data_IF_582327178370
#
_entry.id   IF_582327178370
#
_cell.length_a   1.000
_cell.length_b   1.000
_cell.length_c   1.000
_cell.angle_alpha   90.00
_cell.angle_beta   90.00
_cell.angle_gamma   90.00
#
_symmetry.space_group_name_H-M   'P 1'
#
loop_
_entity.id
_entity.type
_entity.pdbx_description
1 polymer ?
#
# COMPACT_ATOMS: atom_id res chain seq x y z
N UNK A 1 26.76 -4.26 -7.47
CA UNK A 1 26.20 -3.73 -6.26
C UNK A 1 24.95 -3.92 -7.50
N UNK A 2 23.86 -5.08 -6.33
CA UNK A 2 22.60 -5.13 -7.31
C UNK A 2 21.87 -4.18 -6.63
N UNK A 3 20.95 -3.25 -7.74
CA UNK A 3 19.97 -2.35 -7.64
C UNK A 3 18.96 -2.85 -6.93
N UNK A 4 18.90 -2.37 -5.74
CA UNK A 4 17.22 -2.35 -4.49
C UNK A 4 15.68 -2.82 -5.57
N UNK A 5 15.55 -1.91 -6.96
CA UNK A 5 14.70 -1.94 -7.79
C UNK A 5 14.64 -3.21 -8.47
N UNK A 6 15.39 -3.93 -8.94
CA UNK A 6 16.42 -5.68 -9.59
C UNK A 6 15.85 -6.33 -8.82
N UNK A 7 16.62 -6.73 -7.39
CA UNK A 7 15.77 -7.52 -6.76
C UNK A 7 14.58 -7.42 -6.32
N UNK A 8 13.69 -6.55 -6.09
CA UNK A 8 12.50 -6.41 -6.24
C UNK A 8 11.78 -6.94 -7.14
N UNK A 9 12.23 -6.41 -8.52
CA UNK A 9 11.49 -7.76 -9.43
C UNK A 9 12.14 -9.07 -10.11
N UNK A 10 13.06 -9.43 -9.23
CA UNK A 10 13.23 -10.62 -9.32
C UNK A 10 12.86 -11.55 -8.31
N UNK A 11 11.92 -10.90 -6.88
CA UNK A 11 11.58 -11.44 -6.25
C UNK A 11 10.27 -12.78 -6.59
N UNK A 12 10.31 -13.72 -5.63
CA UNK A 12 9.06 -14.70 -6.58
C UNK A 12 7.48 -13.95 -5.98
N UNK A 13 6.29 -14.62 -6.36
CA UNK A 13 5.34 -13.76 -6.05
C UNK A 13 4.98 -14.05 -4.26
N UNK A 14 5.21 -14.90 -3.51
CA UNK A 14 5.13 -15.21 -2.58
C UNK A 14 5.85 -14.38 -1.51
N UNK A 15 7.45 -14.50 -2.21
CA UNK A 15 8.48 -13.40 -1.40
C UNK A 15 8.30 -11.91 -1.31
N UNK A 16 7.40 -11.41 -2.54
CA UNK A 16 7.14 -10.15 -2.53
C UNK A 16 6.15 -9.52 -1.77
N UNK A 17 5.24 -10.54 -1.44
CA UNK A 17 3.76 -9.72 -0.55
C UNK A 17 4.29 -9.94 0.52
N UNK A 18 4.98 -10.92 0.99
CA UNK A 18 5.55 -10.73 2.36
C UNK A 18 6.49 -10.07 3.02
N UNK A 19 7.67 -9.40 2.14
CA UNK A 19 8.24 -8.50 1.96
C UNK A 19 7.51 -7.53 1.95
N UNK A 20 6.82 -6.88 1.42
CA UNK A 20 5.56 -5.80 1.73
C UNK A 20 4.96 -5.41 2.98
N UNK A 21 4.54 -6.62 3.65
CA UNK A 21 3.92 -6.71 4.75
C UNK A 21 4.72 -6.26 5.99
N UNK A 22 6.35 -6.82 5.69
CA UNK A 22 7.09 -7.01 6.31
C UNK A 22 7.68 -5.62 6.66
N UNK A 23 8.05 -4.46 5.28
CA UNK A 23 8.63 -3.36 4.92
C UNK A 23 7.23 -2.22 6.01
N UNK A 24 6.14 -2.58 5.18
CA UNK A 24 5.19 -2.10 6.28
C UNK A 24 4.81 -1.91 7.41
N UNK A 25 5.03 -3.38 8.09
CA UNK A 25 4.94 -3.49 10.00
C UNK A 25 5.86 -2.61 10.03
N UNK A 26 7.49 -2.62 9.75
CA UNK A 26 8.48 -1.81 10.21
C UNK A 26 8.81 -0.18 9.82
N UNK A 27 7.76 0.17 8.81
CA UNK A 27 7.90 1.44 8.68
C UNK A 27 6.88 1.95 9.34
N UNK A 28 5.26 1.39 9.70
CA UNK A 28 4.17 1.97 10.08
C UNK A 28 4.69 2.40 11.81
N UNK A 29 5.43 0.92 12.16
CA UNK A 29 5.93 1.21 13.60
C UNK A 29 6.66 2.05 13.98
N UNK A 30 7.42 3.00 12.76
CA UNK A 30 8.38 3.57 13.28
C UNK A 30 7.69 5.12 12.43
N UNK A 31 6.79 4.95 12.14
CA UNK A 31 5.88 6.32 11.23
C UNK A 31 6.14 6.85 12.60
N UNK A 32 5.93 8.35 12.66
CA UNK A 32 5.54 9.47 13.57
C UNK A 32 4.47 10.00 13.07
N UNK A 33 4.22 10.47 11.51
CA UNK A 33 2.96 10.76 11.05
C UNK A 33 1.85 10.46 11.06
N UNK A 34 0.28 11.09 11.57
CA UNK A 34 -0.63 10.12 11.59
C UNK A 34 -1.15 10.20 9.82
N UNK A 35 -2.14 9.55 10.07
CA UNK A 35 -2.93 8.94 8.47
C UNK A 35 -3.54 10.05 8.02
N UNK A 36 -3.63 11.50 8.87
CA UNK A 36 -4.16 12.49 8.56
C UNK A 36 -2.97 13.47 7.80
N UNK A 37 -2.14 13.31 8.75
CA UNK A 37 -0.94 14.41 8.37
C UNK A 37 -0.39 14.00 6.84
N UNK A 38 -0.31 12.47 6.47
CA UNK A 38 0.53 12.08 5.61
C UNK A 38 -0.83 12.31 3.99
N UNK A 39 -2.23 12.18 4.00
CA UNK A 39 -3.15 12.53 3.63
C UNK A 39 -2.75 14.27 2.95
N UNK A 40 -2.41 15.05 3.92
CA UNK A 40 -2.37 16.43 3.82
C UNK A 40 -1.21 16.68 2.72
N UNK A 41 -0.43 15.55 3.18
CA UNK A 41 1.30 16.21 2.33
C UNK A 41 1.15 15.37 0.92
N UNK A 42 0.13 14.70 0.59
CA UNK A 42 -0.23 14.19 -0.95
C UNK A 42 0.16 14.73 -1.62
N UNK A 43 0.14 14.47 -3.06
CA UNK A 43 0.75 15.72 -4.27
C UNK A 43 -1.09 16.04 -4.86
N UNK A 44 -1.52 17.47 -5.12
CA UNK A 44 -2.36 17.41 -5.66
C UNK A 44 -3.55 16.57 -6.58
N UNK A 45 -2.30 15.90 -7.31
CA UNK A 45 -3.08 15.14 -8.74
C UNK A 45 -3.50 13.68 -8.20
N UNK A 46 -3.08 13.34 -6.92
CA UNK A 46 -3.22 11.91 -6.37
C UNK A 46 -4.38 12.41 -5.62
N UNK A 47 -4.67 13.68 -4.80
CA UNK A 47 -5.90 14.10 -3.79
C UNK A 47 -6.86 14.26 -4.24
N UNK A 48 -7.12 14.25 -6.01
CA UNK A 48 -8.18 14.46 -6.50
C UNK A 48 -8.59 13.57 -6.98
N UNK A 49 -8.36 12.49 -6.76
CA UNK A 49 -8.83 11.56 -7.38
C UNK A 49 -9.74 10.60 -6.30
N UNK A 50 -10.73 10.31 -7.07
CA UNK A 50 -12.08 9.82 -5.94
C UNK A 50 -12.24 8.18 -5.81
N UNK A 51 -10.57 7.68 -6.37
CA UNK A 51 -10.18 6.50 -5.63
C UNK A 51 -9.91 6.01 -4.24
N UNK A 52 -8.83 7.75 -4.46
CA UNK A 52 -8.01 7.47 -3.22
C UNK A 52 -8.91 8.02 -2.39
N UNK A 53 -9.82 9.20 -2.10
CA UNK A 53 -10.62 9.02 -0.60
C UNK A 53 -11.44 8.11 -0.05
N UNK A 54 -12.02 7.01 -1.23
CA UNK A 54 -12.53 6.02 -1.32
C UNK A 54 -11.65 4.94 -0.24
N UNK A 55 -10.56 4.85 -0.71
CA UNK A 55 -9.35 4.26 0.20
C UNK A 55 -8.67 4.68 1.20
N UNK A 56 -8.89 5.80 1.42
CA UNK A 56 -8.23 7.27 2.56
C UNK A 56 -9.48 6.65 3.88
N UNK A 57 -11.17 6.41 3.48
CA UNK A 57 -12.04 6.09 3.93
C UNK A 57 -12.15 4.55 4.78
N UNK A 58 -11.82 3.64 4.01
CA UNK A 58 -11.47 2.31 4.34
C UNK A 58 -10.17 2.42 5.37
N UNK A 59 -8.99 3.05 4.86
CA UNK A 59 -7.92 3.02 5.93
C UNK A 59 -7.83 3.43 7.56
N UNK A 60 -9.25 4.58 7.66
CA UNK A 60 -9.61 5.33 8.57
C UNK A 60 -10.43 4.27 9.57
N UNK A 61 -11.32 3.37 8.68
CA UNK A 61 -12.46 2.84 8.75
C UNK A 61 -11.66 1.35 9.79
N UNK A 62 -10.82 1.31 9.81
CA UNK A 62 -9.78 0.12 10.22
C UNK A 62 -9.96 -0.63 9.48
N UNK A 63 -10.38 -0.88 7.72
CA UNK A 63 -10.93 -2.33 6.88
C UNK A 63 -9.43 -3.05 6.84
N UNK A 64 -9.54 -4.26 7.04
CA UNK A 64 -8.07 -5.54 7.13
C UNK A 64 -9.06 -6.19 5.78
N UNK A 65 -9.88 -6.14 5.33
CA UNK A 65 -9.79 -6.90 3.96
C UNK A 65 -8.83 -7.52 3.35
N UNK A 66 -8.93 -8.56 3.04
CA UNK A 66 -7.45 -9.18 2.19
C UNK A 66 -8.01 -9.03 0.45
N UNK A 67 -6.92 -8.29 0.04
CA UNK A 67 -6.65 -8.34 -1.27
C UNK A 67 -6.03 -9.85 -1.90
N UNK A 68 -7.07 -10.39 -2.92
CA UNK A 68 -6.80 -11.27 -4.06
C UNK A 68 -5.33 -11.46 -4.49
N UNK A 69 -5.34 -12.82 -4.62
CA UNK A 69 -3.52 -13.20 -4.91
C UNK A 69 -2.97 -12.66 -5.81
N UNK A 70 -3.50 -12.86 -6.95
CA UNK A 70 -3.07 -11.72 -7.89
C UNK A 70 -2.95 -10.53 -7.71
N UNK A 71 -3.74 -9.78 -7.39
CA UNK A 71 -3.69 -8.27 -7.01
C UNK A 71 -2.82 -8.00 -5.59
N UNK A 72 -2.68 -8.47 -4.20
CA UNK A 72 -1.68 -8.58 -3.71
C UNK A 72 -0.31 -8.27 -4.73
N UNK A 73 -0.01 -9.60 -5.53
CA UNK A 73 1.26 -9.66 -5.91
C UNK A 73 2.05 -8.41 -6.62
N UNK A 74 0.63 -7.91 -7.73
CA UNK A 74 0.69 -6.68 -8.35
C UNK A 74 1.41 -5.21 -7.34
N UNK A 75 0.42 -5.19 -6.61
CA UNK A 75 0.11 -4.15 -5.52
C UNK A 75 1.29 -4.32 -4.87
N UNK A 76 2.19 -5.33 -4.28
CA UNK A 76 3.08 -5.29 -3.59
C UNK A 76 4.61 -4.89 -4.40
N UNK A 77 4.67 -5.53 -5.43
CA UNK A 77 5.81 -5.08 -6.15
C UNK A 77 5.73 -4.07 -6.42
N UNK A 78 4.79 -3.10 -7.11
CA UNK A 78 4.59 -1.84 -7.28
C UNK A 78 4.66 -0.82 -6.34
N UNK A 79 3.82 -0.96 -4.87
CA UNK A 79 4.20 0.00 -4.08
C UNK A 79 5.93 -0.47 -3.44
N UNK A 80 6.30 -1.35 -3.61
CA UNK A 80 7.62 -1.70 -3.08
C UNK A 80 8.78 -1.22 -4.16
N UNK A 81 8.56 -1.10 -5.38
CA UNK A 81 9.35 -0.58 -6.29
C UNK A 81 9.39 1.17 -6.04
N UNK A 82 8.05 1.99 -6.29
CA UNK A 82 7.93 3.19 -5.71
C UNK A 82 8.41 3.58 -4.33
N UNK A 83 8.36 2.79 -3.31
CA UNK A 83 9.23 3.12 -1.92
C UNK A 83 10.63 3.00 -2.11
N UNK A 84 11.23 2.73 -3.27
CA UNK A 84 12.53 2.27 -3.37
C UNK A 84 13.00 3.03 -4.29
N UNK A 85 12.61 3.75 -5.21
CA UNK A 85 12.42 5.06 -6.27
C UNK A 85 12.79 6.06 -5.32
N UNK A 86 12.42 6.32 -3.96
CA UNK A 86 12.34 7.75 -3.13
C UNK A 86 13.58 7.23 -2.46
N UNK A 87 14.71 7.92 -2.72
CA UNK A 87 16.34 8.19 -2.19
C UNK A 87 16.27 8.39 -0.63
N UNK A 88 14.72 9.09 0.06
CA UNK A 88 14.61 8.98 1.30
C UNK A 88 14.03 7.72 2.19
N UNK A 89 13.89 7.17 1.40
CA UNK A 89 12.67 5.88 1.52
C UNK A 89 14.10 4.36 1.33
N UNK A 90 14.46 4.54 0.10
CA UNK A 90 15.26 3.36 -0.45
C UNK A 90 16.46 2.78 0.81
N UNK A 91 16.88 3.95 1.89
CA UNK A 91 17.48 3.04 2.58
C UNK A 91 16.91 2.32 4.03
N UNK A 92 15.83 2.82 4.15
CA UNK A 92 14.32 2.35 5.01
C UNK A 92 14.37 0.83 4.31
N UNK A 93 13.76 0.68 3.07
CA UNK A 93 13.40 -0.27 2.62
C UNK A 93 14.41 -1.44 2.60
N UNK A 94 15.68 -1.10 1.99
CA UNK A 94 16.98 -2.06 2.14
C UNK A 94 17.03 -2.75 3.20
N UNK A 95 16.82 -2.04 4.59
CA UNK A 95 17.11 -2.34 5.81
C UNK A 95 16.04 -2.75 6.44
N UNK A 96 14.87 -2.43 5.74
CA UNK A 96 13.65 -3.69 6.35
C UNK A 96 13.98 -5.28 5.96
N UNK A 97 14.29 -5.02 4.31
CA UNK A 97 14.27 -6.03 3.37
C UNK A 97 15.61 -7.10 3.76
N UNK A 98 16.80 -6.79 4.51
CA UNK A 98 17.97 -7.15 4.78
C UNK A 98 17.38 -7.72 6.52
N UNK A 99 16.73 -7.62 7.31
CA UNK A 99 16.07 -8.06 8.23
C UNK A 99 14.78 -8.81 8.27
N UNK A 100 14.52 -8.72 6.90
CA UNK A 100 13.69 -9.97 6.52
C UNK A 100 14.02 -11.41 6.26
N UNK A 101 13.34 -12.21 7.46
CA UNK A 101 14.01 -13.49 7.20
C UNK A 101 12.88 -14.76 6.70
N UNK A 102 12.92 -15.01 5.28
CA UNK A 102 12.21 -15.91 4.99
C UNK A 102 11.21 -16.94 5.40
N UNK A 103 10.42 -17.13 6.29
CA UNK A 103 9.32 -18.16 7.07
C UNK A 103 8.64 -18.70 6.37
N UNK A 104 9.09 -19.70 4.92
CA UNK A 104 7.81 -20.11 4.61
C UNK A 104 7.22 -21.70 5.26
N UNK A 105 7.27 -20.97 6.45
CA UNK A 105 6.41 -22.14 7.57
C UNK A 105 4.77 -21.25 7.10
N UNK A 106 4.67 -19.96 7.05
CA UNK A 106 3.28 -19.56 7.36
C UNK A 106 2.91 -18.64 6.33
N UNK A 107 1.98 -19.55 5.18
CA UNK A 107 1.22 -19.85 3.85
C UNK A 107 0.54 -18.33 3.90
N UNK A 108 0.41 -17.09 3.68
CA UNK A 108 -0.20 -16.44 3.01
C UNK A 108 0.24 -15.45 1.66
N UNK A 109 -0.25 -15.73 1.01
CA UNK A 109 0.10 -14.76 -0.65
C UNK A 109 -0.52 -13.67 -0.35
N UNK A 110 -1.30 -13.20 0.22
CA UNK A 110 -2.39 -11.96 0.58
C UNK A 110 -1.74 -11.34 1.37
N UNK A 111 -2.05 -10.17 0.86
CA UNK A 111 -1.59 -8.86 1.61
C UNK A 111 -3.05 -8.18 1.95
N UNK A 112 -2.78 -7.43 3.15
CA UNK A 112 -3.88 -7.01 4.03
C UNK A 112 -4.43 -5.65 3.08
N UNK A 113 -5.32 -5.38 2.80
CA UNK A 113 -5.89 -3.63 2.14
C UNK A 113 -5.28 -2.34 3.04
N UNK A 114 -5.48 -3.08 4.15
CA UNK A 114 -4.60 -1.87 4.79
C UNK A 114 -3.05 -1.48 4.38
N UNK A 115 -2.22 -2.50 4.85
CA UNK A 115 -0.76 -2.38 4.33
C UNK A 115 -0.76 -2.12 3.19
N UNK A 116 -1.45 -2.35 1.90
CA UNK A 116 -1.19 -1.89 0.83
C UNK A 116 -1.31 -0.09 0.57
N UNK A 117 -2.39 -0.05 0.78
CA UNK A 117 -3.00 1.62 1.19
C UNK A 117 -1.98 2.40 1.82
N UNK A 118 -1.50 1.64 3.14
CA UNK A 118 -0.72 2.81 3.29
C UNK A 118 0.79 2.61 2.95
N UNK A 119 1.12 1.65 2.52
CA UNK A 119 2.77 1.87 1.28
C UNK A 119 2.09 2.62 0.25
N UNK A 120 1.34 2.81 -0.41
CA UNK A 120 0.59 3.58 -1.44
C UNK A 120 0.46 4.64 -1.18
N UNK A 121 -0.07 5.05 0.09
CA UNK A 121 0.27 6.40 0.32
C UNK A 121 1.38 6.94 1.18
N UNK A 122 2.19 6.51 1.88
CA UNK A 122 4.11 6.62 2.08
C UNK A 122 4.64 7.02 0.75
N UNK A 123 4.18 6.15 -0.30
CA UNK A 123 5.24 6.57 -1.40
C UNK A 123 4.68 7.82 -2.31
N UNK A 124 3.44 8.05 -1.64
CA UNK A 124 2.77 9.28 -2.62
C UNK A 124 2.82 10.06 -1.84
N UNK A 125 3.71 10.61 -0.28
CA UNK A 125 3.60 11.52 -0.29
C UNK A 125 4.64 12.67 -0.12
N UNK A 126 4.71 14.07 0.21
CA UNK A 126 6.01 14.54 -0.39
C UNK A 126 6.93 14.84 0.72
N UNK A 127 6.07 14.62 2.69
CA UNK A 127 7.16 14.48 3.47
C UNK A 127 6.67 13.12 4.67
N UNK A 128 7.29 12.57 5.24
CA UNK A 128 7.06 11.84 5.72
C UNK A 128 7.86 11.49 7.45
N UNK A 129 7.45 11.87 8.49
CA UNK A 129 8.73 11.83 9.78
C UNK A 129 8.59 10.51 10.19
N UNK A 130 10.14 9.35 10.42
CA UNK A 130 9.98 8.10 11.39
C UNK A 130 11.25 8.48 12.54
N UNK A 131 10.83 7.47 13.50
CA UNK A 131 11.26 7.94 14.63
C UNK A 131 12.84 8.01 14.73
N UNK A 132 12.97 6.84 13.71
CA UNK A 132 14.76 6.66 13.26
C UNK A 132 15.24 8.07 12.61
N UNK A 133 14.19 8.38 11.56
CA UNK A 133 15.02 9.24 10.33
C UNK A 133 13.88 10.38 9.83
N UNK A 134 14.02 11.37 10.43
CA UNK A 134 13.46 12.72 9.67
C UNK A 134 13.71 12.76 8.33
N UNK A 135 12.53 11.57 7.47
CA UNK A 135 12.46 12.47 5.63
C UNK A 135 11.51 13.15 6.02
N UNK A 136 12.26 14.74 5.28
CA UNK A 136 11.86 16.26 4.72
C UNK A 136 11.51 15.68 3.55
N UNK A 137 10.53 15.39 3.23
CA UNK A 137 10.83 15.60 1.48
C UNK A 137 11.23 16.57 0.90
N UNK A 138 12.38 16.98 0.18
CA UNK A 138 13.10 17.05 -0.46
C UNK A 138 12.33 17.31 -1.89
N UNK A 139 11.80 18.51 -2.24
CA UNK A 139 11.05 19.04 -3.59
C UNK A 139 11.89 18.02 -4.78
N UNK A 140 11.29 16.65 -4.85
CA UNK A 140 11.34 15.80 -5.66
C UNK A 140 10.07 15.69 -6.06
N UNK A 141 9.22 16.51 -6.87
CA UNK A 141 8.40 16.46 -7.95
C UNK A 141 7.89 15.40 -8.39
N UNK A 142 6.65 14.67 -8.26
CA UNK A 142 7.13 13.01 -8.39
C UNK A 142 6.58 13.16 -9.81
N UNK A 143 7.20 12.53 -10.34
CA UNK A 143 7.66 12.53 -12.44
C UNK A 143 6.52 11.85 -12.76
N UNK A 144 6.25 12.33 -13.71
CA UNK A 144 4.53 11.78 -14.24
C UNK A 144 4.79 10.60 -14.46
N UNK A 145 5.95 9.43 -14.29
CA UNK A 145 5.74 8.17 -14.67
C UNK A 145 4.70 7.42 -13.06
N UNK A 146 5.99 8.20 -12.12
CA UNK A 146 5.86 8.30 -10.33
C UNK A 146 3.94 8.43 -10.09
N UNK A 147 3.52 9.60 -10.67
CA UNK A 147 2.16 9.78 -10.66
C UNK A 147 1.37 8.83 -11.22
N UNK A 148 1.35 8.27 -12.44
CA UNK A 148 0.94 7.38 -13.11
C UNK A 148 1.01 6.08 -12.50
N UNK A 149 2.30 5.33 -11.94
CA UNK A 149 2.24 3.81 -11.18
C UNK A 149 1.18 4.23 -10.08
N UNK A 150 1.06 5.02 -9.49
CA UNK A 150 0.21 5.66 -7.97
C UNK A 150 -0.90 5.16 -8.05
N UNK A 151 -1.36 6.02 -9.50
CA UNK A 151 -2.78 5.89 -9.44
C UNK A 151 -3.26 4.71 -10.48
N UNK A 152 -2.52 3.65 -10.81
CA UNK A 152 -2.48 2.58 -11.19
C UNK A 152 -2.74 1.17 -10.03
N UNK A 153 -2.06 1.61 -8.99
CA UNK A 153 -2.20 1.09 -7.87
C UNK A 153 -3.24 1.42 -6.92
N UNK A 154 -3.15 2.84 -6.66
CA UNK A 154 -4.87 3.23 -6.25
C UNK A 154 -6.23 2.31 -7.06
N UNK A 155 -6.18 2.69 -8.27
CA UNK A 155 -7.24 1.69 -8.98
C UNK A 155 -7.30 0.59 -8.56
N UNK A 156 -6.31 0.10 -8.97
CA UNK A 156 -6.60 -1.80 -8.69
C UNK A 156 -6.50 -2.12 -7.33
N UNK A 157 -6.31 -1.30 -6.39
CA UNK A 157 -7.21 -1.81 -5.24
C UNK A 157 -8.49 -1.45 -5.20
N UNK A 158 -8.77 0.11 -5.64
CA UNK A 158 -10.02 0.60 -5.43
C UNK A 158 -10.90 -0.15 -5.94
N UNK A 159 -10.01 -1.00 -7.57
CA UNK A 159 -11.79 -2.03 -8.34
C UNK A 159 -11.88 -3.16 -7.39
N UNK A 160 -11.12 -3.09 -6.58
CA UNK A 160 -11.13 -4.82 -6.08
C UNK A 160 -12.19 -4.62 -4.28
N UNK A 161 -11.94 -3.89 -3.67
CA UNK A 161 -13.20 -3.55 -2.60
C UNK A 161 -13.96 -2.84 -3.15
N UNK A 162 -14.43 -2.28 -4.01
CA UNK A 162 -15.60 -2.10 -4.70
C UNK A 162 -16.74 -3.10 -4.96
N UNK A 163 -16.03 -3.82 -5.85
CA UNK A 163 -16.54 -5.53 -6.26
C UNK A 163 -16.81 -6.76 -4.91
N UNK A 164 -15.89 -6.36 -3.67
CA UNK A 164 -16.17 -7.06 -2.77
C UNK A 164 -17.61 -6.31 -1.70
N UNK A 165 -18.45 -5.61 -2.24
CA UNK A 165 -19.20 -5.14 -1.72
C UNK A 165 -20.19 -5.99 -1.05
N UNK A 166 -21.11 -7.25 0.02
CA UNK A 166 -21.68 -8.20 -0.20
C UNK A 166 -23.31 -7.99 -0.76
N UNK A 167 -23.46 -8.63 -1.67
CA UNK A 167 -25.17 -8.54 -1.85
C UNK A 167 -26.28 -8.18 -1.37
N UNK A 168 -26.82 -7.27 -1.12
CA UNK A 168 -27.86 -6.69 -0.61
C UNK A 168 -28.74 -7.89 -0.63
N UNK A 169 -28.92 -8.11 1.23
CA UNK A 169 -29.95 -9.50 1.28
C UNK A 169 -31.01 -8.96 0.84
N UNK A 170 -31.73 -9.82 0.01
CA UNK A 170 -32.96 -9.61 -1.00
C UNK A 170 -33.63 -10.32 0.37
N UNK A 171 -34.55 -9.41 1.44
CA UNK A 171 -35.47 -9.79 2.34
C UNK A 171 -36.50 -9.71 1.38
N UNK A 172 -36.62 -11.56 1.56
CA UNK A 172 -37.85 -11.83 1.01
C UNK A 172 -39.37 -11.62 2.11
N UNK A 173 -39.87 -10.79 1.90
CA UNK A 173 -41.46 -10.39 2.20
C UNK A 173 -41.89 -11.76 2.18
N UNK A 174 -42.17 -12.62 3.14
CA UNK A 174 -42.36 -13.69 3.23
C UNK A 174 -44.33 -13.49 3.53
N UNK A 175 -45.47 -12.50 1.88
CA UNK A 175 -46.83 -12.73 3.18
C UNK A 175 -47.31 -14.03 2.72
N UNK A 176 -47.28 -14.00 4.43
CA UNK A 176 -48.18 -15.58 4.70
C UNK A 176 -50.20 -15.13 4.65
N UNK A 177 -50.37 -15.41 3.93
CA UNK A 177 -51.82 -15.35 3.24
C UNK A 177 -52.27 -16.53 4.38
N UNK A 178 -53.03 -16.19 5.19
CA UNK A 178 -53.92 -17.29 6.16
C UNK A 178 -55.38 -17.13 5.42
#
# INVERSE_FOLDING_TARGET
MENLSQRIKQMDDFTVVRALEHVSSTLLSDLESDADELVDSLPAAVTKQPELEALVGLLRGGDNRQLPAAVSVNVARGALLLLAERPELSELVEASLASYKDNRAMAAEILSAGAAISMIIVAATTSVKFKSKHVSGSKHAATPAVLGAITELVKAVASVLAGASPPAGKQQTGSETA
#
